data_IF_125544913593
#
_entry.id   IF_125544913593
#
_cell.length_a   1.000
_cell.length_b   1.000
_cell.length_c   1.000
_cell.angle_alpha   90.00
_cell.angle_beta   90.00
_cell.angle_gamma   90.00
#
_symmetry.space_group_name_H-M   'P 1'
#
loop_
_entity.id
_entity.type
_entity.pdbx_description
1 polymer ?
#
# COMPACT_ATOMS: atom_id res chain seq x y z
N UNK A 1 3.78 14.02 -37.01
CA UNK A 1 3.17 13.77 -36.31
C UNK A 1 3.55 14.41 -34.94
N UNK A 2 2.08 14.59 -34.70
CA UNK A 2 1.57 15.59 -33.30
C UNK A 2 2.47 14.28 -31.64
N UNK A 3 3.18 14.50 -31.35
CA UNK A 3 3.56 13.95 -30.21
C UNK A 3 2.90 14.62 -28.92
N UNK A 4 2.55 13.60 -27.92
CA UNK A 4 2.40 14.06 -26.49
C UNK A 4 2.80 13.44 -25.32
N UNK A 5 2.34 13.68 -24.34
CA UNK A 5 3.05 13.51 -22.93
C UNK A 5 1.81 12.41 -22.32
N UNK A 6 2.58 11.91 -21.48
CA UNK A 6 1.65 11.06 -20.22
C UNK A 6 2.60 11.61 -18.82
N UNK A 7 2.10 12.03 -17.68
CA UNK A 7 2.25 12.51 -16.80
C UNK A 7 1.45 12.10 -15.71
N UNK A 8 2.00 12.13 -14.41
CA UNK A 8 0.85 12.23 -13.40
C UNK A 8 1.50 11.87 -11.90
N UNK A 9 1.22 11.54 -10.84
CA UNK A 9 1.93 11.92 -9.23
C UNK A 9 1.72 10.25 -8.82
N UNK A 10 2.38 10.12 -7.89
CA UNK A 10 2.59 8.90 -7.06
C UNK A 10 2.30 9.31 -5.49
N UNK A 11 1.09 9.37 -4.63
CA UNK A 11 1.07 9.71 -3.56
C UNK A 11 0.36 8.76 -2.32
N UNK A 12 0.73 8.48 -1.29
CA UNK A 12 0.00 8.01 -0.29
C UNK A 12 -1.84 8.74 -0.25
N UNK A 13 -2.45 8.05 -0.47
CA UNK A 13 -4.15 8.64 -0.19
C UNK A 13 -4.58 8.35 0.56
N UNK A 14 -4.92 8.79 2.21
CA UNK A 14 -5.31 8.25 3.06
C UNK A 14 -6.55 7.76 3.45
N UNK A 15 -7.70 8.31 2.86
CA UNK A 15 -8.80 8.06 2.40
C UNK A 15 -9.46 8.29 1.38
N UNK A 16 -8.51 7.91 0.10
CA UNK A 16 -9.06 7.26 -1.01
C UNK A 16 -9.74 7.92 -1.91
N UNK A 17 -9.67 9.43 -1.82
CA UNK A 17 -10.48 10.76 -2.20
C UNK A 17 -10.22 11.34 -3.39
N UNK A 18 -8.41 11.17 -3.28
CA UNK A 18 -8.01 11.58 -5.32
C UNK A 18 -7.44 12.86 -5.15
N UNK A 19 -8.06 13.88 -4.03
CA UNK A 19 -7.28 14.80 -3.86
C UNK A 19 -5.91 14.65 -2.54
N UNK A 20 -5.19 15.56 -2.72
CA UNK A 20 -3.78 15.65 -2.11
C UNK A 20 -4.13 16.98 -0.99
N UNK A 21 -4.64 15.72 0.41
CA UNK A 21 -4.67 16.92 1.56
C UNK A 21 -4.57 16.24 2.54
N UNK A 22 -4.84 16.62 3.78
CA UNK A 22 -4.62 15.92 5.19
C UNK A 22 -3.02 15.62 5.54
N UNK A 23 -3.31 14.06 5.57
CA UNK A 23 -2.28 13.10 6.18
C UNK A 23 -2.08 12.55 4.70
N UNK A 24 -1.98 13.00 3.27
CA UNK A 24 -1.54 12.33 2.54
C UNK A 24 -0.11 12.96 1.86
N UNK A 25 0.46 11.70 1.16
CA UNK A 25 1.99 12.22 1.31
C UNK A 25 2.45 11.64 -0.32
N UNK A 26 3.07 12.66 -0.79
CA UNK A 26 4.09 12.71 -2.10
C UNK A 26 5.23 11.71 -1.88
N UNK A 27 5.10 10.57 -2.79
CA UNK A 27 6.09 9.46 -2.84
C UNK A 27 6.78 9.84 -3.91
N UNK A 28 8.20 10.28 -3.54
CA UNK A 28 9.70 10.28 -4.59
C UNK A 28 10.36 8.76 -4.43
N UNK A 29 10.64 8.66 -5.90
CA UNK A 29 11.45 7.61 -6.17
C UNK A 29 11.07 6.34 -6.80
N UNK A 30 10.37 6.47 -6.36
CA UNK A 30 9.22 5.69 -6.91
C UNK A 30 9.22 5.21 -8.83
N UNK A 31 9.06 4.09 -8.96
CA UNK A 31 9.64 3.37 -10.08
C UNK A 31 8.89 3.65 -11.52
N UNK A 32 8.35 4.30 -12.30
CA UNK A 32 7.03 4.07 -13.21
C UNK A 32 8.11 3.34 -14.76
N UNK A 33 7.60 2.75 -15.31
CA UNK A 33 7.74 2.06 -16.37
C UNK A 33 6.34 2.24 -17.64
N UNK A 34 6.55 2.42 -18.72
CA UNK A 34 6.35 2.41 -19.89
C UNK A 34 6.70 1.66 -21.29
N UNK A 35 5.46 0.74 -21.50
CA UNK A 35 5.59 -0.52 -22.32
C UNK A 35 4.19 -0.05 -23.63
N UNK A 36 4.86 -0.53 -24.41
CA UNK A 36 3.24 -1.00 -25.98
C UNK A 36 4.15 -0.25 -26.95
N UNK A 37 3.31 -0.59 -28.08
CA UNK A 37 3.63 0.03 -28.97
C UNK A 37 2.78 1.61 -29.76
N UNK A 38 4.35 2.46 -30.66
CA UNK A 38 3.07 3.52 -31.17
C UNK A 38 2.44 3.27 -32.24
N UNK A 39 1.79 4.06 -33.01
CA UNK A 39 1.04 4.31 -34.28
C UNK A 39 1.78 3.56 -35.66
N UNK A 40 2.98 3.85 -35.49
CA UNK A 40 3.81 3.09 -36.54
C UNK A 40 4.19 2.00 -36.25
N UNK A 41 3.99 1.52 -35.01
CA UNK A 41 4.15 -0.30 -34.67
C UNK A 41 5.53 -0.38 -34.16
N UNK A 42 5.96 0.78 -33.93
CA UNK A 42 7.52 1.04 -33.21
C UNK A 42 7.02 0.54 -31.73
N UNK A 43 8.48 -0.64 -31.00
CA UNK A 43 7.88 -0.63 -29.48
C UNK A 43 8.43 0.33 -28.86
N UNK A 44 7.65 0.51 -27.45
CA UNK A 44 8.21 1.19 -26.35
C UNK A 44 8.50 1.10 -25.45
N UNK A 45 9.23 1.21 -24.64
CA UNK A 45 10.16 0.57 -23.14
C UNK A 45 11.25 1.41 -22.43
N UNK A 46 10.26 2.33 -21.64
CA UNK A 46 10.73 3.47 -20.91
C UNK A 46 10.31 3.40 -19.07
N UNK A 47 11.53 3.70 -18.93
CA UNK A 47 11.30 4.23 -17.30
C UNK A 47 11.73 5.21 -17.02
N UNK A 48 11.32 5.73 -15.71
CA UNK A 48 11.48 6.87 -15.01
C UNK A 48 11.12 6.91 -13.20
N UNK A 49 11.45 7.86 -12.35
CA UNK A 49 11.37 7.92 -11.40
C UNK A 49 10.56 8.91 -10.98
N UNK A 50 9.61 9.20 -10.15
CA UNK A 50 8.79 10.26 -9.42
C UNK A 50 9.75 11.01 -8.80
N UNK A 51 9.62 12.49 -8.61
CA UNK A 51 10.49 13.43 -8.16
C UNK A 51 9.92 13.87 -6.33
N UNK A 52 10.44 14.55 -5.95
CA UNK A 52 10.12 14.90 -4.46
C UNK A 52 8.67 15.79 -4.42
N UNK A 53 8.05 15.73 -5.63
CA UNK A 53 6.91 16.22 -6.05
C UNK A 53 6.20 14.79 -5.94
N UNK A 54 6.41 13.71 -6.34
CA UNK A 54 5.31 12.85 -6.61
C UNK A 54 5.60 12.28 -7.22
N UNK A 55 5.93 13.57 -8.70
CA UNK A 55 5.66 13.19 -9.87
C UNK A 55 6.67 12.65 -11.37
N UNK A 56 5.95 11.94 -12.26
CA UNK A 56 6.04 11.20 -13.57
C UNK A 56 6.52 11.89 -14.72
N UNK A 57 6.92 12.19 -15.81
CA UNK A 57 6.39 12.40 -17.01
C UNK A 57 7.35 11.66 -17.90
N UNK A 58 6.33 11.11 -18.99
CA UNK A 58 7.29 10.41 -20.29
C UNK A 58 6.85 11.48 -21.68
N UNK A 59 7.81 12.04 -21.92
CA UNK A 59 7.34 13.27 -23.16
C UNK A 59 7.42 12.57 -24.47
N UNK A 60 7.37 13.67 -25.69
CA UNK A 60 7.38 12.94 -27.00
C UNK A 60 7.07 11.92 -27.55
N UNK A 61 5.79 11.64 -26.85
CA UNK A 61 5.29 9.95 -27.23
C UNK A 61 4.51 9.83 -28.71
N UNK A 62 4.65 9.27 -29.80
CA UNK A 62 3.58 9.57 -30.85
C UNK A 62 2.16 8.75 -29.99
N UNK A 63 1.19 8.68 -30.84
CA UNK A 63 -0.15 8.07 -30.17
C UNK A 63 0.61 6.65 -30.08
N UNK A 64 -0.25 6.05 -29.40
CA UNK A 64 -0.60 4.32 -29.40
C UNK A 64 -1.21 3.85 -30.29
N UNK A 65 -0.86 2.31 -30.64
CA UNK A 65 -1.75 1.60 -31.23
C UNK A 65 -2.65 0.90 -30.76
N UNK A 66 -3.70 0.17 -31.00
CA UNK A 66 -4.97 0.04 -30.80
C UNK A 66 -5.24 -1.18 -29.32
N UNK A 67 -4.20 -1.29 -29.08
CA UNK A 67 -3.74 -2.08 -27.64
C UNK A 67 -3.25 -1.07 -26.16
N UNK A 68 -3.28 0.40 -27.30
CA UNK A 68 -2.68 1.11 -25.81
C UNK A 68 -1.17 1.40 -25.29
N UNK A 69 -0.59 2.25 -25.23
CA UNK A 69 0.31 2.16 -23.96
C UNK A 69 -0.23 1.37 -22.52
N UNK A 70 1.24 0.94 -21.85
CA UNK A 70 0.90 0.19 -20.60
C UNK A 70 1.53 0.95 -19.46
N UNK A 71 0.88 1.75 -18.17
CA UNK A 71 1.95 2.27 -18.03
C UNK A 71 1.78 1.37 -16.61
N UNK A 72 3.30 0.84 -15.57
CA UNK A 72 3.06 -0.02 -14.68
C UNK A 72 4.08 0.92 -13.57
N UNK A 73 2.97 0.78 -12.59
CA UNK A 73 4.02 1.40 -10.81
C UNK A 73 4.50 0.14 -10.35
N UNK A 74 6.01 0.07 -9.75
CA UNK A 74 6.48 -0.83 -9.04
C UNK A 74 6.19 -0.61 -7.99
N UNK A 75 5.06 -1.32 -6.76
CA UNK A 75 4.53 -1.22 -5.18
C UNK A 75 5.43 -0.49 -4.80
N UNK A 76 5.48 0.65 -3.85
CA UNK A 76 6.20 0.98 -2.87
C UNK A 76 5.47 -0.10 -1.42
N UNK A 77 6.97 -0.51 -0.80
CA UNK A 77 6.55 -1.79 -0.18
C UNK A 77 6.28 -1.25 1.34
N UNK A 78 5.94 -0.15 1.60
CA UNK A 78 5.70 0.59 2.84
C UNK A 78 3.75 0.65 2.82
N UNK A 79 3.25 0.56 1.47
CA UNK A 79 1.67 0.72 0.88
C UNK A 79 1.06 -0.43 0.43
N UNK A 80 -0.36 -0.22 0.30
CA UNK A 80 -0.60 -0.87 -0.26
C UNK A 80 -1.60 -0.52 -1.42
N UNK A 81 -1.54 -1.26 -2.57
CA UNK A 81 -2.22 -0.56 -3.67
C UNK A 81 -3.37 -0.11 -3.42
N UNK A 82 -3.60 1.25 -4.34
CA UNK A 82 -4.89 1.88 -4.28
C UNK A 82 -5.50 1.78 -5.12
N UNK A 83 -6.47 3.22 -5.55
CA UNK A 83 -7.53 3.61 -7.02
C UNK A 83 -6.65 4.56 -7.56
N UNK A 84 -6.32 3.83 -8.78
CA UNK A 84 -5.80 4.53 -9.72
C UNK A 84 -6.20 5.88 -10.01
N UNK A 85 -5.84 6.82 -10.86
CA UNK A 85 -7.16 7.95 -11.38
C UNK A 85 -6.37 8.55 -12.59
N UNK A 86 -7.44 9.05 -13.57
CA UNK A 86 -6.96 9.88 -14.52
C UNK A 86 -7.89 11.08 -14.81
N UNK A 87 -7.70 11.85 -15.68
CA UNK A 87 -9.14 12.78 -15.45
C UNK A 87 -9.82 13.27 -16.05
N UNK A 88 -10.78 11.70 -16.42
CA UNK A 88 -12.29 11.40 -16.05
C UNK A 88 -12.19 10.70 -14.57
N UNK A 89 -11.23 11.01 -13.68
CA UNK A 89 -11.97 10.08 -12.25
C UNK A 89 -10.58 9.28 -12.06
N UNK A 90 -11.57 7.99 -11.39
CA UNK A 90 -11.80 6.55 -10.66
C UNK A 90 -11.46 5.64 -12.23
N UNK A 91 -10.28 4.92 -11.73
CA UNK A 91 -10.27 3.63 -12.95
C UNK A 91 -10.96 2.71 -11.80
N UNK A 92 -11.50 2.14 -12.43
CA UNK A 92 -11.73 0.83 -11.91
C UNK A 92 -11.55 -0.36 -11.91
N UNK A 93 -11.19 -0.81 -10.27
CA UNK A 93 -10.83 -2.00 -10.23
C UNK A 93 -8.97 -2.54 -10.60
N UNK A 94 -8.43 -0.90 -11.00
CA UNK A 94 -6.69 -0.79 -10.90
C UNK A 94 -5.89 -1.22 -9.79
N UNK A 95 -6.60 -1.04 -8.34
CA UNK A 95 -6.14 -1.56 -7.19
C UNK A 95 -5.40 -2.75 -6.60
N UNK A 96 -5.23 -3.85 -7.69
CA UNK A 96 -5.23 -4.93 -8.29
C UNK A 96 -3.88 -5.41 -9.18
N UNK A 97 -3.49 -4.26 -9.41
CA UNK A 97 -2.59 -4.57 -10.60
C UNK A 97 -1.25 -3.65 -10.91
N UNK A 98 -1.18 -2.41 -10.33
CA UNK A 98 -0.16 -1.37 -10.13
C UNK A 98 -0.02 -1.03 -11.71
N UNK A 99 -1.46 -1.40 -12.53
CA UNK A 99 -1.07 -0.76 -14.17
C UNK A 99 -2.37 0.07 -14.96
N UNK A 100 -1.95 0.79 -15.68
CA UNK A 100 -3.25 1.53 -16.73
C UNK A 100 -2.45 1.27 -17.62
N UNK A 101 -3.93 1.28 -18.66
CA UNK A 101 -3.85 1.29 -20.13
C UNK A 101 -4.15 2.69 -20.13
N UNK A 102 -3.55 3.34 -21.33
CA UNK A 102 -4.04 4.72 -22.08
C UNK A 102 -3.49 4.46 -23.34
N UNK A 103 -4.86 4.42 -24.06
CA UNK A 103 -4.87 4.76 -24.96
C UNK A 103 -4.56 6.36 -25.84
N UNK A 104 -3.39 6.55 -26.06
CA UNK A 104 -2.33 8.04 -26.34
C UNK A 104 -3.06 8.25 -27.78
N UNK A 105 -3.46 9.88 -27.74
CA UNK A 105 -3.53 10.18 -29.19
C UNK A 105 -2.49 11.65 -29.08
N UNK A 106 -3.14 12.66 -30.19
CA UNK A 106 -2.44 13.87 -30.01
C UNK A 106 -2.63 14.88 -28.51
N UNK A 107 -3.36 14.26 -27.58
CA UNK A 107 -3.46 14.79 -26.52
C UNK A 107 -2.76 14.11 -25.19
N UNK A 108 -2.42 15.12 -24.68
CA UNK A 108 -1.46 14.87 -23.09
C UNK A 108 -2.45 14.28 -22.22
N UNK A 109 -1.75 13.27 -21.27
CA UNK A 109 -2.78 12.05 -20.60
C UNK A 109 -2.15 12.12 -19.37
N UNK A 110 -3.39 12.34 -17.93
CA UNK A 110 -2.63 12.27 -16.86
C UNK A 110 -3.12 10.43 -16.10
N UNK A 111 -2.28 10.25 -15.42
CA UNK A 111 -2.37 8.73 -14.27
C UNK A 111 -1.75 9.06 -13.45
N UNK A 112 -2.53 9.45 -12.28
CA UNK A 112 -2.12 9.35 -11.01
C UNK A 112 -2.23 7.58 -10.17
N UNK A 113 -1.18 6.99 -9.58
CA UNK A 113 -0.80 6.23 -8.83
C UNK A 113 -1.49 6.71 -7.67
N UNK A 114 -2.60 5.79 -6.64
CA UNK A 114 -2.86 6.46 -5.31
C UNK A 114 -2.27 5.01 -4.92
N UNK A 115 -1.56 5.45 -3.59
CA UNK A 115 -1.14 4.19 -2.23
C UNK A 115 -2.18 4.28 -0.89
N UNK A 116 -2.53 3.79 -0.44
CA UNK A 116 -3.64 3.66 1.12
C UNK A 116 -2.72 2.91 2.28
N UNK A 117 -3.11 2.70 3.17
CA UNK A 117 -2.80 2.16 4.56
C UNK A 117 -2.54 0.66 4.19
N UNK A 118 -1.05 -0.21 4.48
CA UNK A 118 -1.07 -1.49 4.47
C UNK A 118 -1.90 -2.41 5.47
N UNK A 119 -2.41 -3.60 5.39
CA UNK A 119 -3.34 -3.96 6.20
C UNK A 119 -2.78 -4.52 7.47
N UNK A 120 -3.48 -4.19 8.56
CA UNK A 120 -3.70 -4.03 9.88
C UNK A 120 -3.42 -5.97 10.71
N UNK A 121 -2.87 -6.00 11.37
CA UNK A 121 -3.07 -7.77 12.51
C UNK A 121 -3.51 -7.46 13.76
N UNK A 122 -4.02 -8.63 14.38
CA UNK A 122 -4.20 -8.77 15.56
C UNK A 122 -3.45 -9.77 16.57
N UNK A 123 -2.85 -9.37 17.46
CA UNK A 123 -2.39 -10.41 18.53
C UNK A 123 -3.17 -10.41 19.61
N UNK A 124 -3.25 -11.77 19.65
CA UNK A 124 -4.09 -12.12 20.96
C UNK A 124 -3.47 -13.26 21.41
N UNK A 125 -4.21 -13.13 22.40
CA UNK A 125 -3.66 -14.96 23.46
C UNK A 125 -4.50 -14.64 24.65
N UNK A 126 -4.36 -16.26 25.17
CA UNK A 126 -5.19 -16.23 26.88
C UNK A 126 -3.98 -16.48 28.10
N UNK A 127 -4.04 -15.94 29.30
CA UNK A 127 -3.17 -16.81 29.86
C UNK A 127 -4.06 -17.21 31.21
N UNK A 128 -3.60 -18.63 31.55
CA UNK A 128 -4.11 -19.77 32.81
C UNK A 128 -2.61 -19.67 33.24
N UNK A 129 -3.37 -20.65 34.32
CA UNK A 129 -2.38 -21.50 35.24
C UNK A 129 -3.06 -23.23 34.83
N UNK A 130 -1.79 -24.02 34.23
CA UNK A 130 -2.32 -25.02 33.11
C UNK A 130 -0.88 -25.87 34.33
N UNK A 131 -2.25 -27.14 34.99
CA UNK A 131 -1.70 -27.62 36.39
C UNK A 131 -0.53 -28.72 35.70
N UNK A 132 -0.90 -29.30 34.88
CA UNK A 132 -0.55 -30.18 34.28
C UNK A 132 0.68 -30.07 33.05
N UNK A 133 0.56 -29.02 33.03
CA UNK A 133 1.61 -28.28 31.83
C UNK A 133 1.62 -29.15 30.52
N UNK A 134 0.20 -29.41 30.06
CA UNK A 134 -0.33 -30.06 28.76
C UNK A 134 -0.64 -28.82 27.47
N UNK A 135 -0.56 -27.93 27.92
CA UNK A 135 -0.64 -26.38 26.74
C UNK A 135 -2.30 -26.57 26.43
N UNK A 136 -2.95 -27.70 27.14
CA UNK A 136 -4.56 -27.79 27.00
C UNK A 136 -5.38 -26.81 27.50
N UNK A 137 -6.50 -25.82 27.89
CA UNK A 137 -7.57 -26.04 28.81
C UNK A 137 -8.73 -26.56 29.17
N UNK A 138 -8.00 -27.57 30.49
CA UNK A 138 -8.79 -28.65 30.53
C UNK A 138 -8.55 -28.88 32.32
N UNK A 139 -9.46 -29.58 32.82
CA UNK A 139 -9.50 -30.15 34.11
C UNK A 139 -9.76 -29.32 34.85
N UNK A 140 -8.37 -29.11 35.77
CA UNK A 140 -8.41 -27.85 36.82
C UNK A 140 -7.77 -26.87 36.87
N UNK A 141 -7.51 -26.13 35.10
CA UNK A 141 -6.76 -25.23 34.65
C UNK A 141 -7.34 -24.07 35.63
N UNK A 142 -7.44 -22.61 35.37
CA UNK A 142 -7.32 -22.07 36.07
C UNK A 142 -7.49 -20.58 35.08
N UNK A 143 -8.32 -19.98 34.32
CA UNK A 143 -8.01 -18.98 33.38
C UNK A 143 -7.59 -17.80 34.76
N UNK A 144 -6.40 -16.90 33.56
CA UNK A 144 -6.05 -15.35 35.15
C UNK A 144 -6.60 -14.47 34.25
N UNK A 145 -7.33 -13.42 34.61
CA UNK A 145 -8.22 -12.44 35.02
C UNK A 145 -6.97 -10.74 35.50
N UNK A 146 -7.16 -9.97 34.85
CA UNK A 146 -6.45 -8.78 35.36
C UNK A 146 -4.80 -8.98 35.58
N UNK A 147 -4.35 -9.72 34.38
CA UNK A 147 -3.16 -10.17 33.74
C UNK A 147 -2.67 -8.70 32.90
N UNK A 148 -1.58 -8.05 33.61
CA UNK A 148 -1.04 -7.16 32.66
C UNK A 148 0.15 -8.02 31.24
N UNK A 149 -0.57 -7.95 30.41
CA UNK A 149 0.07 -7.74 29.45
C UNK A 149 0.90 -6.47 28.44
N UNK A 150 2.00 -6.50 27.91
CA UNK A 150 2.86 -5.58 27.63
C UNK A 150 3.04 -5.75 25.89
N UNK A 151 2.96 -5.47 25.09
CA UNK A 151 3.84 -5.39 24.00
C UNK A 151 4.37 -3.98 23.47
N UNK A 152 5.70 -4.37 23.01
CA UNK A 152 6.73 -3.63 22.49
C UNK A 152 7.12 -3.61 21.40
N UNK A 153 8.20 -2.56 20.75
CA UNK A 153 8.52 -2.79 19.59
C UNK A 153 8.77 -1.92 18.88
N UNK A 154 8.93 -2.07 17.41
CA UNK A 154 8.39 -0.81 15.99
C UNK A 154 7.55 -1.30 15.09
N UNK A 155 6.85 -0.75 14.70
CA UNK A 155 6.30 -0.99 13.51
C UNK A 155 7.01 -0.82 12.06
N UNK A 156 6.23 -1.35 11.08
CA UNK A 156 7.51 -1.17 9.47
C UNK A 156 7.45 0.36 9.12
N UNK A 157 6.62 1.39 9.72
CA UNK A 157 7.09 2.53 9.73
C UNK A 157 8.23 3.10 10.46
N UNK A 158 8.31 2.47 11.50
CA UNK A 158 9.39 3.03 12.55
C UNK A 158 9.25 3.90 13.84
N UNK A 159 7.41 3.74 13.96
CA UNK A 159 7.10 3.77 15.42
C UNK A 159 7.13 2.73 16.14
N UNK A 160 7.40 3.48 17.28
CA UNK A 160 7.31 2.99 18.60
C UNK A 160 6.04 2.42 19.15
N UNK A 161 5.93 1.03 19.55
CA UNK A 161 4.56 0.27 19.96
C UNK A 161 4.86 0.17 21.42
N UNK A 162 3.95 0.86 22.51
CA UNK A 162 4.08 0.34 23.95
C UNK A 162 2.68 0.63 24.42
N UNK A 163 2.06 -0.56 23.73
CA UNK A 163 0.90 -0.98 24.80
C UNK A 163 0.76 -1.95 26.09
N UNK A 164 -0.55 -1.37 26.59
CA UNK A 164 -0.90 -2.90 27.63
C UNK A 164 -2.03 -3.14 27.49
N UNK A 165 -2.46 -4.47 27.75
CA UNK A 165 -3.77 -5.45 28.12
C UNK A 165 -3.78 -5.78 29.29
N UNK A 166 -4.61 -5.72 29.40
CA UNK A 166 -5.42 -6.78 30.43
C UNK A 166 -6.25 -7.68 30.54
N UNK A 167 -5.92 -9.34 30.96
CA UNK A 167 -6.72 -10.41 30.60
C UNK A 167 -8.00 -10.00 31.14
N UNK A 168 -8.88 -10.55 29.99
CA UNK A 168 -10.18 -10.93 31.10
C UNK A 168 -10.39 -11.59 31.70
N UNK A 169 -11.83 -11.77 31.78
CA UNK A 169 -12.55 -13.04 32.64
C UNK A 169 -11.97 -14.34 32.11
N UNK A 170 -12.16 -14.85 30.84
CA UNK A 170 -11.55 -15.89 30.09
C UNK A 170 -9.70 -15.93 30.28
N UNK A 171 -9.25 -15.26 30.90
CA UNK A 171 -8.10 -14.66 30.56
C UNK A 171 -7.61 -14.41 29.35
N UNK A 172 -8.35 -14.13 28.48
CA UNK A 172 -8.01 -13.31 26.76
C UNK A 172 -7.12 -11.98 26.84
N UNK A 173 -6.52 -11.85 26.07
CA UNK A 173 -5.63 -10.35 26.01
C UNK A 173 -5.76 -10.02 24.48
N UNK A 174 -5.59 -9.15 23.73
CA UNK A 174 -6.16 -8.50 22.46
C UNK A 174 -5.07 -7.10 22.23
N UNK A 175 -4.51 -7.18 20.98
CA UNK A 175 -3.71 -6.14 20.47
C UNK A 175 -4.19 -5.41 18.95
N UNK A 176 -5.14 -5.06 18.83
CA UNK A 176 -5.79 -4.72 17.62
C UNK A 176 -5.26 -3.62 16.75
N UNK A 177 -5.43 -3.90 15.59
CA UNK A 177 -5.28 -2.71 14.64
C UNK A 177 -3.70 -2.20 14.66
N UNK A 178 -2.60 -3.40 14.36
CA UNK A 178 -1.39 -3.70 14.58
C UNK A 178 -0.89 -3.54 12.75
N UNK A 179 0.10 -2.41 12.83
CA UNK A 179 0.65 -2.85 11.37
C UNK A 179 1.62 -3.60 11.74
N UNK A 180 2.71 -4.26 10.78
CA UNK A 180 3.50 -5.20 10.57
C UNK A 180 4.95 -4.55 11.68
N UNK A 181 5.36 -5.23 12.22
CA UNK A 181 6.69 -5.15 12.86
C UNK A 181 7.67 -4.98 11.90
N UNK A 182 8.75 -3.65 12.57
CA UNK A 182 10.13 -3.77 11.62
C UNK A 182 10.55 -5.38 11.68
N UNK A 183 11.72 -5.50 11.28
CA UNK A 183 12.59 -7.11 11.11
C UNK A 183 12.97 -7.03 12.29
N UNK A 184 12.74 -6.20 13.53
CA UNK A 184 13.44 -6.76 15.05
C UNK A 184 12.07 -7.85 15.33
N UNK A 185 10.95 -7.38 14.93
CA UNK A 185 9.62 -7.52 15.61
C UNK A 185 9.13 -7.03 16.78
N UNK A 186 7.63 -7.37 17.59
CA UNK A 186 7.09 -6.79 18.34
C UNK A 186 7.51 -7.89 19.80
N UNK A 187 8.06 -7.88 20.55
CA UNK A 187 7.83 -8.15 22.00
C UNK A 187 7.50 -7.96 23.25
#
# INVERSE_FOLDING_TARGET
>A
PDTATISGRVYFDENQDGTIAGNDTLLANVDITLTGKNIFGSRISLTTQTNAQGEYTFANLFASNASGYTITQTQPALYKDGVERNSSGVIAGSDLTDTVIVNLTASNQLVDFTEQNPDTATISGRVYFDENQDGTIADNDTLLTNVDITLTGKDIFGSDINFTAQTNAQGEYTFADLFASDANGYT
#
